data_IF_123762725165
#
_entry.id   IF_123762725165
#
_cell.length_a   1.000
_cell.length_b   1.000
_cell.length_c   1.000
_cell.angle_alpha   90.00
_cell.angle_beta   90.00
_cell.angle_gamma   90.00
#
_symmetry.space_group_name_H-M   'P 1'
#
loop_
_entity.id
_entity.type
_entity.pdbx_description
1 polymer ?
#
# COMPACT_ATOMS: atom_id res chain seq x y z
N UNK A 1 -8.05 -25.15 21.11
CA UNK A 1 -7.30 -24.70 20.37
C UNK A 1 -8.67 -24.24 19.19
N UNK A 2 -9.13 -22.74 18.94
CA UNK A 2 -9.78 -21.51 18.24
C UNK A 2 -9.41 -22.05 16.75
N UNK A 3 -10.02 -23.26 15.46
CA UNK A 3 -9.66 -23.14 14.40
C UNK A 3 -10.07 -22.12 13.77
N UNK A 4 -8.98 -21.30 13.76
CA UNK A 4 -9.81 -20.28 12.51
C UNK A 4 -9.91 -20.82 11.11
N UNK A 5 -10.57 -20.51 10.97
CA UNK A 5 -11.38 -21.40 9.09
C UNK A 5 -11.10 -20.32 8.29
N UNK A 6 -9.76 -20.25 7.82
CA UNK A 6 -9.62 -19.53 6.89
C UNK A 6 -10.48 -19.61 5.75
N UNK A 7 -11.17 -18.17 5.28
CA UNK A 7 -12.09 -18.09 4.25
C UNK A 7 -11.39 -18.17 2.90
N UNK A 8 -11.85 -19.29 2.46
CA UNK A 8 -11.12 -19.02 0.75
C UNK A 8 -11.68 -18.12 0.02
N UNK A 9 -12.89 -18.05 0.22
CA UNK A 9 -13.21 -16.83 -0.57
C UNK A 9 -12.91 -15.04 -0.64
N UNK A 10 -12.68 -15.03 0.95
CA UNK A 10 -11.76 -13.85 0.99
C UNK A 10 -10.11 -13.78 0.35
N UNK A 11 -9.74 -14.73 0.42
CA UNK A 11 -8.08 -14.78 0.03
C UNK A 11 -8.41 -15.06 -1.48
N UNK A 12 -9.60 -15.58 -2.80
CA UNK A 12 -9.49 -15.38 -3.66
C UNK A 12 -9.88 -14.13 -4.24
N UNK A 13 -10.64 -13.38 -3.21
CA UNK A 13 -10.64 -12.08 -3.72
C UNK A 13 -9.60 -10.94 -3.45
N UNK A 14 -8.80 -11.36 -2.67
CA UNK A 14 -7.31 -10.64 -2.33
C UNK A 14 -6.71 -10.95 -3.41
N UNK A 15 -6.78 -11.99 -3.94
CA UNK A 15 -5.54 -12.73 -5.28
C UNK A 15 -6.33 -11.94 -6.12
N UNK A 16 -7.22 -11.86 -6.52
CA UNK A 16 -7.73 -10.58 -8.01
C UNK A 16 -7.66 -9.57 -7.33
N UNK A 17 -7.66 -8.80 -6.52
CA UNK A 17 -7.46 -7.54 -6.44
C UNK A 17 -5.97 -7.00 -6.25
N UNK A 18 -4.75 -7.89 -5.43
CA UNK A 18 -3.57 -8.16 -6.22
C UNK A 18 -3.20 -7.92 -7.91
N UNK A 19 -3.74 -8.76 -8.15
CA UNK A 19 -3.30 -9.18 -9.68
C UNK A 19 -3.78 -8.05 -10.90
N UNK A 20 -5.38 -7.31 -10.21
CA UNK A 20 -5.84 -6.38 -11.04
C UNK A 20 -4.48 -4.98 -10.75
N UNK A 21 -4.34 -4.77 -9.76
CA UNK A 21 -3.03 -3.65 -8.97
C UNK A 21 -1.70 -3.99 -10.23
N UNK A 22 -1.54 -4.98 -10.01
CA UNK A 22 -0.26 -5.44 -10.92
C UNK A 22 -0.61 -5.08 -12.46
N UNK A 23 -1.79 -5.76 -13.00
CA UNK A 23 -2.46 -5.28 -14.36
C UNK A 23 -2.52 -3.40 -14.86
N UNK A 24 -2.84 -3.06 -13.71
CA UNK A 24 -3.15 -1.89 -13.66
C UNK A 24 -1.50 -0.57 -14.01
N UNK A 25 -0.59 -1.33 -12.88
CA UNK A 25 0.31 -0.53 -12.78
C UNK A 25 1.58 -1.37 -13.52
N UNK A 26 1.66 -2.14 -14.49
CA UNK A 26 2.55 -2.28 -15.81
C UNK A 26 1.76 -1.74 -17.28
N UNK A 27 0.60 -1.44 -17.08
CA UNK A 27 0.01 -0.91 -18.21
C UNK A 27 -0.58 -2.06 -19.54
N UNK A 28 -1.16 -3.16 -18.66
CA UNK A 28 -1.49 -4.61 -19.56
C UNK A 28 -2.92 -4.23 -20.34
N UNK A 29 -2.07 -4.39 -22.09
CA UNK A 29 -2.99 -4.11 -23.34
C UNK A 29 -4.10 -5.35 -22.85
N UNK A 30 -5.16 -5.10 -22.44
CA UNK A 30 -6.45 -5.98 -22.15
C UNK A 30 -7.20 -6.84 -23.63
N UNK A 31 -7.31 -7.86 -23.63
CA UNK A 31 -7.80 -8.36 -24.94
C UNK A 31 -9.04 -7.59 -24.99
N UNK A 32 -9.93 -7.35 -26.48
CA UNK A 32 -11.28 -7.23 -26.32
C UNK A 32 -11.82 -8.33 -26.91
N UNK A 33 -12.91 -8.77 -25.80
CA UNK A 33 -13.77 -10.10 -26.13
C UNK A 33 -15.21 -8.83 -26.19
N UNK A 34 -15.95 -9.30 -27.11
CA UNK A 34 -17.44 -9.05 -27.73
C UNK A 34 -18.27 -9.08 -26.41
N UNK A 35 -18.40 -10.00 -26.11
CA UNK A 35 -19.42 -9.85 -24.72
C UNK A 35 -18.95 -10.09 -22.95
N UNK A 36 -17.70 -9.64 -23.22
CA UNK A 36 -16.86 -9.89 -21.76
C UNK A 36 -16.00 -8.23 -21.69
N UNK A 37 -16.14 -7.29 -21.05
CA UNK A 37 -15.22 -5.71 -20.60
C UNK A 37 -14.06 -6.32 -19.69
N UNK A 38 -13.29 -7.37 -20.25
CA UNK A 38 -12.01 -7.68 -18.81
C UNK A 38 -11.52 -6.35 -18.20
N UNK A 39 -11.44 -5.39 -19.47
CA UNK A 39 -10.87 -4.02 -18.61
C UNK A 39 -11.52 -3.68 -17.19
N UNK A 40 -12.72 -3.38 -17.78
CA UNK A 40 -13.77 -3.01 -17.10
C UNK A 40 -13.56 -3.46 -15.45
N UNK A 41 -13.54 -5.49 -15.54
CA UNK A 41 -13.17 -6.00 -14.58
C UNK A 41 -11.79 -6.31 -13.86
N UNK A 42 -11.33 -6.12 -14.35
CA UNK A 42 -9.34 -6.06 -13.82
C UNK A 42 -8.60 -5.03 -13.96
N UNK A 43 -9.05 -3.78 -14.87
CA UNK A 43 -8.25 -2.66 -15.18
C UNK A 43 -8.64 -1.54 -14.48
N UNK A 44 -9.63 -1.71 -13.44
CA UNK A 44 -10.44 -0.24 -12.72
C UNK A 44 -9.75 0.40 -11.28
N UNK A 45 -9.96 1.41 -10.75
CA UNK A 45 -9.30 1.55 -9.12
C UNK A 45 -10.29 1.11 -8.05
N UNK A 46 -11.26 -0.03 -8.82
CA UNK A 46 -11.65 -0.33 -7.74
C UNK A 46 -11.16 -1.40 -6.72
N UNK A 47 -9.58 -2.05 -6.90
CA UNK A 47 -8.91 -2.84 -5.97
C UNK A 47 -8.45 -2.25 -5.09
N UNK A 48 -7.98 -1.20 -4.64
CA UNK A 48 -7.59 -0.34 -3.70
C UNK A 48 -9.09 0.02 -2.64
N UNK A 49 -9.96 -0.02 -2.79
CA UNK A 49 -11.28 -0.41 -2.02
C UNK A 49 -11.56 -1.79 -1.67
N UNK A 50 -11.20 -2.56 -2.28
CA UNK A 50 -11.07 -3.93 -1.67
C UNK A 50 -10.49 -4.16 -1.32
N UNK A 51 -9.19 -4.01 -1.09
CA UNK A 51 -7.92 -4.21 0.03
C UNK A 51 -8.84 -3.77 1.34
N UNK A 52 -9.28 -2.09 0.99
CA UNK A 52 -9.45 -2.10 2.65
C UNK A 52 -10.52 -2.49 3.15
N UNK A 53 -11.60 -3.34 2.57
CA UNK A 53 -12.53 -3.71 2.87
C UNK A 53 -12.27 -4.58 3.60
N UNK A 54 -11.31 -5.68 2.80
CA UNK A 54 -10.83 -7.29 3.30
C UNK A 54 -9.74 -6.77 4.21
N UNK A 55 -9.40 -5.82 4.44
CA UNK A 55 -7.99 -5.88 5.58
C UNK A 55 -9.40 -5.11 6.84
N UNK A 56 -10.69 -4.55 6.79
CA UNK A 56 -11.49 -4.67 7.53
C UNK A 56 -11.95 -6.00 8.06
N UNK A 57 -12.16 -6.51 7.39
CA UNK A 57 -13.05 -8.29 7.46
C UNK A 57 -12.59 -8.65 8.54
N UNK A 58 -11.17 -8.63 8.58
CA UNK A 58 -10.82 -9.83 9.35
C UNK A 58 -10.43 -8.75 11.03
N UNK A 59 -10.89 -7.51 11.15
CA UNK A 59 -10.90 -6.43 12.23
C UNK A 59 -11.43 -7.24 13.44
N UNK A 60 -11.23 -7.39 14.81
CA UNK A 60 -11.85 -7.24 16.08
C UNK A 60 -12.34 -5.91 16.52
N UNK A 61 -13.53 -5.94 16.53
CA UNK A 61 -14.48 -4.47 17.48
C UNK A 61 -13.04 -4.30 18.80
N UNK A 62 -12.86 -5.57 19.68
CA UNK A 62 -12.75 -6.15 21.20
C UNK A 62 -11.29 -5.25 20.79
N UNK A 63 -10.49 -5.31 20.27
CA UNK A 63 -8.69 -4.95 19.36
C UNK A 63 -9.30 -3.34 19.11
N UNK A 64 -9.94 -2.99 18.62
CA UNK A 64 -10.46 -1.39 18.45
C UNK A 64 -10.49 -0.90 19.47
N UNK A 65 -11.03 -0.84 20.59
CA UNK A 65 -11.43 -0.81 22.08
C UNK A 65 -10.57 -0.38 22.84
N UNK A 66 -8.86 -0.72 22.68
CA UNK A 66 -7.78 -0.55 23.04
C UNK A 66 -6.79 0.35 22.50
N UNK A 67 -7.36 1.41 21.34
CA UNK A 67 -6.45 2.10 20.27
C UNK A 67 -4.95 2.18 20.67
N UNK A 68 -3.92 2.24 21.66
CA UNK A 68 -3.07 2.39 21.91
C UNK A 68 -2.12 1.02 21.70
N UNK A 69 -2.61 -0.36 22.41
CA UNK A 69 -1.78 -1.22 21.71
C UNK A 69 -2.02 -1.78 20.16
N UNK A 70 -3.82 -1.45 20.09
CA UNK A 70 -3.77 -1.71 18.61
C UNK A 70 -3.20 -0.57 17.11
N UNK A 71 -3.14 0.36 17.62
CA UNK A 71 -1.78 1.23 16.79
C UNK A 71 -0.75 0.79 16.82
N UNK A 72 -0.26 0.62 17.80
CA UNK A 72 1.22 0.06 18.10
C UNK A 72 1.43 -0.77 17.24
N UNK A 73 0.99 -2.38 17.62
CA UNK A 73 0.86 -3.19 16.55
C UNK A 73 0.46 -3.11 15.35
N UNK A 74 -0.12 -2.23 14.87
CA UNK A 74 0.01 -1.66 13.42
C UNK A 74 0.86 -1.15 12.46
N UNK A 75 1.73 -0.67 13.83
CA UNK A 75 2.75 0.19 13.45
C UNK A 75 3.81 -0.78 13.12
N UNK A 76 4.16 -1.90 13.84
CA UNK A 76 4.68 -2.76 13.94
C UNK A 76 4.63 -3.87 12.60
N UNK A 77 3.34 -4.24 12.48
CA UNK A 77 3.08 -5.00 11.14
C UNK A 77 3.09 -4.17 9.86
N UNK A 78 3.01 -3.13 9.97
CA UNK A 78 2.77 -2.03 8.18
C UNK A 78 3.97 -1.39 8.36
N UNK A 79 4.15 -0.18 9.23
CA UNK A 79 4.74 0.91 9.14
C UNK A 79 5.87 0.13 8.98
N UNK A 80 6.72 -0.82 9.89
CA UNK A 80 8.35 -1.15 9.98
C UNK A 80 8.38 -2.27 8.89
N UNK A 81 7.65 -3.02 8.49
CA UNK A 81 7.37 -3.51 7.57
C UNK A 81 7.53 -2.67 6.04
N UNK A 82 6.91 -2.10 5.89
CA UNK A 82 7.03 -1.56 4.37
C UNK A 82 8.75 -0.32 4.90
N UNK A 83 9.04 0.46 5.93
CA UNK A 83 10.09 0.94 6.23
C UNK A 83 11.17 -0.08 6.09
N UNK A 84 11.28 -1.18 6.40
CA UNK A 84 12.25 -2.23 5.90
C UNK A 84 12.23 -3.20 4.31
N UNK A 85 11.07 -2.37 3.44
CA UNK A 85 11.55 -2.45 2.08
C UNK A 85 11.98 -1.24 1.18
N UNK A 86 10.89 -0.03 1.83
CA UNK A 86 11.49 0.76 1.34
C UNK A 86 12.60 1.76 1.99
N UNK A 87 13.29 1.84 2.70
CA UNK A 87 14.51 2.22 3.05
C UNK A 87 15.82 1.76 2.29
N UNK A 88 15.65 0.42 2.25
CA UNK A 88 16.65 -0.45 1.07
C UNK A 88 16.56 0.38 -0.81
N UNK A 89 15.77 0.51 -1.10
CA UNK A 89 15.08 0.91 -2.24
C UNK A 89 15.29 2.46 -2.21
N UNK A 90 15.11 3.16 -1.33
CA UNK A 90 15.56 4.53 -1.62
C UNK A 90 17.08 4.54 -1.36
N UNK A 91 17.58 3.97 -0.84
CA UNK A 91 18.97 3.97 -0.85
C UNK A 91 19.96 3.00 -1.75
N UNK A 92 18.96 2.75 -2.71
CA UNK A 92 19.62 2.09 -3.71
C UNK A 92 18.99 2.95 -4.90
N UNK A 93 18.65 4.17 -5.30
CA UNK A 93 17.94 4.93 -5.87
C UNK A 93 18.79 5.12 -7.21
N UNK A 94 20.20 5.63 -6.84
CA UNK A 94 21.38 5.37 -8.22
C UNK A 94 21.73 4.45 -8.83
N UNK A 95 21.65 3.29 -7.87
CA UNK A 95 21.86 1.90 -8.34
C UNK A 95 20.80 1.28 -9.34
N UNK A 96 19.25 1.76 -8.98
CA UNK A 96 18.43 1.83 -10.40
C UNK A 96 18.42 2.51 -11.08
N UNK A 97 18.82 3.64 -10.84
CA UNK A 97 19.16 4.90 -12.16
C UNK A 97 19.95 4.36 -12.70
N UNK A 98 21.23 3.56 -12.98
CA UNK A 98 22.49 3.25 -13.67
C UNK A 98 22.38 1.99 -14.45
N UNK A 99 21.55 1.42 -13.39
CA UNK A 99 20.77 -0.04 -13.98
C UNK A 99 19.62 0.03 -15.38
N UNK A 100 19.03 1.32 -15.57
CA UNK A 100 18.42 1.39 -16.43
C UNK A 100 16.81 1.28 -16.19
N UNK A 101 16.19 0.60 -14.81
CA UNK A 101 15.17 0.91 -14.53
C UNK A 101 13.91 1.90 -14.06
N UNK A 102 14.92 3.02 -14.24
CA UNK A 102 14.23 4.58 -14.20
C UNK A 102 13.90 5.00 -15.33
N UNK A 103 13.25 5.53 -16.07
CA UNK A 103 13.71 6.03 -17.19
C UNK A 103 13.27 7.81 -17.23
N UNK A 104 14.33 7.97 -17.66
CA UNK A 104 14.45 9.86 -17.11
C UNK A 104 13.99 11.26 -17.80
N UNK A 105 12.68 10.28 -18.62
CA UNK A 105 11.37 11.01 -19.12
C UNK A 105 9.94 11.65 -18.53
N UNK A 106 10.17 10.37 -17.59
CA UNK A 106 8.98 10.50 -16.51
C UNK A 106 9.46 11.03 -15.10
N UNK A 107 7.92 11.56 -15.02
CA UNK A 107 7.74 12.38 -14.08
C UNK A 107 7.00 11.63 -12.99
N UNK A 108 7.96 11.66 -11.77
CA UNK A 108 7.16 10.79 -10.68
C UNK A 108 7.40 11.44 -9.60
N UNK A 109 6.15 11.65 -8.57
CA UNK A 109 6.11 12.31 -7.53
C UNK A 109 6.45 14.03 -7.74
N UNK A 110 6.03 14.69 -8.78
CA UNK A 110 6.52 16.19 -8.67
C UNK A 110 7.81 16.42 -9.34
N UNK A 111 8.48 15.16 -10.06
CA UNK A 111 9.61 15.85 -10.02
C UNK A 111 10.32 14.63 -11.11
N UNK A 112 11.15 14.75 -12.45
CA UNK A 112 11.93 14.10 -13.34
C UNK A 112 12.67 13.44 -12.57
N UNK A 113 12.77 12.14 -13.00
CA UNK A 113 13.86 11.05 -12.20
C UNK A 113 14.49 11.48 -12.80
N UNK A 114 16.21 11.46 -11.84
CA UNK A 114 17.35 11.58 -12.16
C UNK A 114 17.96 11.28 -10.84
N UNK A 115 19.67 11.04 -10.97
CA UNK A 115 20.19 10.59 -10.16
C UNK A 115 20.14 11.38 -8.88
N UNK A 116 20.38 10.83 -7.71
CA UNK A 116 20.12 11.75 -6.30
C UNK A 116 21.59 12.01 -6.24
N UNK A 117 21.61 13.41 -5.69
CA UNK A 117 22.72 13.99 -4.61
C UNK A 117 22.41 13.90 -3.49
N UNK A 118 23.35 14.15 -2.80
CA UNK A 118 23.34 14.24 -0.97
C UNK A 118 22.12 14.34 -0.25
N UNK A 119 21.78 15.35 -1.17
CA UNK A 119 20.82 16.50 -0.42
C UNK A 119 19.37 15.41 -0.88
N UNK A 120 19.53 15.00 -1.62
CA UNK A 120 18.46 14.42 -2.47
C UNK A 120 17.90 13.43 -1.51
N UNK A 121 19.25 12.25 -1.45
CA UNK A 121 18.80 11.45 -0.36
C UNK A 121 18.62 11.97 1.08
N UNK A 122 19.46 12.41 1.46
CA UNK A 122 18.67 13.06 2.46
C UNK A 122 17.17 13.39 2.76
N UNK A 123 16.64 14.04 1.97
CA UNK A 123 14.89 14.60 2.15
C UNK A 123 14.59 13.26 1.39
N UNK A 124 15.12 12.11 0.60
CA UNK A 124 14.22 10.85 0.13
C UNK A 124 14.34 10.04 1.76
N UNK A 125 15.29 10.00 2.40
CA UNK A 125 15.15 9.00 3.29
C UNK A 125 14.17 9.90 4.49
N UNK A 126 14.43 11.02 4.60
CA UNK A 126 13.30 11.71 5.61
C UNK A 126 11.65 11.29 5.42
N UNK A 127 11.44 11.89 3.91
CA UNK A 127 10.25 11.39 3.52
C UNK A 127 9.76 10.04 3.77
N UNK A 128 10.63 8.76 3.31
CA UNK A 128 10.89 7.61 3.59
C UNK A 128 10.26 7.07 5.19
N UNK A 129 10.99 8.04 6.13
CA UNK A 129 10.57 7.61 7.58
C UNK A 129 9.77 8.64 7.77
N UNK A 130 8.83 9.07 6.83
CA UNK A 130 7.70 10.35 7.75
C UNK A 130 6.73 9.52 6.67
N UNK A 131 6.80 8.66 6.45
CA UNK A 131 5.39 7.95 5.29
C UNK A 131 5.05 8.65 4.19
N UNK A 132 5.78 9.12 3.77
CA UNK A 132 5.90 10.24 2.63
C UNK A 132 6.39 9.65 1.35
N UNK A 133 7.64 8.67 1.54
CA UNK A 133 8.52 8.12 0.40
C UNK A 133 7.80 7.50 -0.79
N UNK A 134 8.38 8.32 -1.83
CA UNK A 134 7.87 8.18 -2.95
C UNK A 134 8.81 7.48 -4.01
N UNK A 135 9.49 6.25 -3.92
CA UNK A 135 10.86 5.57 -4.83
C UNK A 135 9.76 4.86 -5.44
N UNK A 136 10.44 5.37 -7.14
CA UNK A 136 9.41 4.87 -8.34
C UNK A 136 8.97 3.20 -7.97
N UNK A 137 9.75 2.48 -7.97
CA UNK A 137 10.03 0.88 -7.87
C UNK A 137 8.74 0.46 -6.88
N UNK A 138 8.71 0.94 -5.67
CA UNK A 138 7.98 1.21 -4.50
C UNK A 138 6.59 1.93 -4.69
N UNK A 139 6.23 2.41 -6.15
CA UNK A 139 5.29 3.02 -6.02
C UNK A 139 3.70 2.84 -6.10
N UNK A 140 3.77 1.25 -6.25
CA UNK A 140 2.24 0.86 -5.87
C UNK A 140 2.32 0.38 -4.43
N UNK A 141 3.06 0.86 -3.46
CA UNK A 141 2.89 0.55 -2.27
C UNK A 141 2.66 1.60 -1.30
N UNK A 142 2.01 2.68 -2.05
CA UNK A 142 1.92 4.14 -1.53
C UNK A 142 0.53 3.65 0.07
N UNK A 143 -0.97 2.52 -1.04
CA UNK A 143 -1.58 2.47 -0.14
C UNK A 143 -1.74 1.88 1.40
N UNK A 144 -0.09 1.29 1.69
CA UNK A 144 0.00 0.71 2.94
C UNK A 144 0.34 1.79 4.18
N UNK A 145 0.27 2.96 3.37
CA UNK A 145 0.74 4.24 4.73
C UNK A 145 -0.85 4.33 4.60
N UNK A 146 -1.88 5.10 3.73
CA UNK A 146 -2.88 5.29 3.49
C UNK A 146 -3.93 4.03 4.26
N UNK A 147 -3.18 2.85 4.66
CA UNK A 147 -3.94 1.74 5.62
C UNK A 147 -3.77 1.70 6.78
N UNK A 148 -2.57 2.05 7.02
CA UNK A 148 -2.00 2.10 8.07
C UNK A 148 -3.04 3.60 9.08
N UNK A 149 -2.56 4.96 8.55
CA UNK A 149 -3.75 5.90 8.91
C UNK A 149 -5.02 5.62 8.91
N UNK A 150 -5.73 5.23 7.73
CA UNK A 150 -7.02 4.56 7.84
C UNK A 150 -7.80 3.26 9.24
N UNK A 151 -6.38 2.33 9.39
CA UNK A 151 -7.03 1.72 10.40
C UNK A 151 -6.79 2.96 12.29
N UNK A 152 -5.93 3.48 12.18
CA UNK A 152 -5.55 4.06 13.27
C UNK A 152 -6.94 4.73 13.70
N UNK A 153 -7.10 5.43 12.71
CA UNK A 153 -8.52 6.77 12.45
C UNK A 153 -9.90 5.76 12.71
N UNK A 154 -9.75 4.22 12.59
CA UNK A 154 -11.04 3.85 13.18
C UNK A 154 -11.07 3.44 14.31
N UNK A 155 -9.92 2.94 14.79
CA UNK A 155 -9.46 3.07 16.46
C UNK A 155 -10.11 3.80 17.00
N UNK A 156 -9.60 5.15 16.75
CA UNK A 156 -9.60 6.50 17.40
C UNK A 156 -11.68 6.28 17.93
N UNK A 157 -11.70 6.37 15.87
CA UNK A 157 -13.08 6.85 16.42
C UNK A 157 -14.11 5.62 16.85
N UNK A 158 -13.65 4.38 16.98
CA UNK A 158 -14.56 3.68 17.36
C UNK A 158 -14.43 3.86 18.56
N UNK A 159 -13.03 3.85 19.73
CA UNK A 159 -12.76 4.11 21.24
C UNK A 159 -13.76 5.67 21.41
N UNK A 160 -13.66 6.65 20.83
CA UNK A 160 -14.76 7.77 21.21
C UNK A 160 -15.86 7.20 20.83
N UNK A 161 -16.60 6.82 20.08
CA UNK A 161 -17.71 6.77 20.09
C UNK A 161 -18.53 5.77 21.04
N UNK A 162 -17.55 4.51 21.77
CA UNK A 162 -17.97 4.00 23.02
C UNK A 162 -18.09 4.46 24.15
N UNK A 163 -16.76 5.45 24.18
CA UNK A 163 -16.99 6.20 25.48
C UNK A 163 -18.00 7.81 25.81
N UNK A 164 -18.59 7.67 24.67
CA UNK A 164 -19.82 8.60 24.87
C UNK A 164 -21.43 8.08 24.74
N UNK A 165 -21.00 6.76 25.01
CA UNK A 165 -22.47 5.85 25.12
C UNK A 165 -22.39 5.55 26.49
#
# INVERSE_FOLDING_TARGET
>A
MKNYSRTSYVDIAKGIAILSVVLLHVDFVYPKFSFINISAMLGWYWHVPVFFLIGGFFLKEERLLQPVSFIKGKFKSLYLLALYIYLPATLLHNVFFQLGWYSPDVVYGGKIIAEWDVKEYAIGIAKTLLCAGREPIMGAMWFVYALLFALCGYSIVIYIVNKCK
#
